data_IF_248589613879
#
_entry.id   IF_248589613879
#
_cell.length_a   1.000
_cell.length_b   1.000
_cell.length_c   1.000
_cell.angle_alpha   90.00
_cell.angle_beta   90.00
_cell.angle_gamma   90.00
#
_symmetry.space_group_name_H-M   'P 1'
#
loop_
_entity.id
_entity.type
_entity.pdbx_description
1 polymer ?
#
# COMPACT_ATOMS: atom_id res chain seq x y z
N UNK A 1 -21.45 -17.08 -7.03
CA UNK A 1 -20.37 -17.37 -6.66
C UNK A 1 -18.84 -16.03 -6.89
N UNK A 2 -18.47 -16.65 -8.37
CA UNK A 2 -17.26 -15.84 -9.22
C UNK A 2 -17.33 -14.88 -8.70
N UNK A 3 -18.60 -13.93 -8.57
CA UNK A 3 -17.85 -12.16 -8.36
C UNK A 3 -17.30 -12.61 -6.30
N UNK A 4 -17.77 -12.85 -5.60
CA UNK A 4 -17.68 -12.81 -4.14
C UNK A 4 -16.43 -13.55 -4.02
N UNK A 5 -15.89 -14.63 -4.98
CA UNK A 5 -14.04 -15.36 -4.66
C UNK A 5 -13.43 -14.29 -5.43
N UNK A 6 -13.99 -13.17 -6.36
CA UNK A 6 -12.99 -12.55 -7.02
C UNK A 6 -12.61 -11.60 -5.95
N UNK A 7 -13.83 -10.97 -5.08
CA UNK A 7 -13.46 -10.25 -4.26
C UNK A 7 -12.28 -10.62 -3.26
N UNK A 8 -12.02 -11.97 -2.80
CA UNK A 8 -12.12 -12.19 -1.33
C UNK A 8 -10.31 -12.42 -1.87
N UNK A 9 -10.27 -13.11 -3.20
CA UNK A 9 -8.73 -13.30 -3.82
C UNK A 9 -8.22 -12.25 -3.57
N UNK A 10 -8.70 -11.02 -4.25
CA UNK A 10 -8.11 -9.32 -4.76
C UNK A 10 -7.70 -9.20 -3.16
N UNK A 11 -8.53 -9.18 -2.34
CA UNK A 11 -8.63 -8.31 -0.98
C UNK A 11 -7.12 -9.34 -0.45
N UNK A 12 -7.23 -10.33 -0.59
CA UNK A 12 -5.55 -11.09 0.01
C UNK A 12 -5.14 -10.88 -0.58
N UNK A 13 -4.65 -10.94 -2.01
CA UNK A 13 -3.40 -10.00 -2.69
C UNK A 13 -3.15 -8.96 -1.97
N UNK A 14 -4.06 -7.98 -1.85
CA UNK A 14 -3.77 -6.48 -1.90
C UNK A 14 -2.95 -6.39 0.03
N UNK A 15 -3.88 -7.45 0.57
CA UNK A 15 -3.01 -7.61 1.90
C UNK A 15 -1.68 -8.63 2.11
N UNK A 16 -1.48 -9.34 1.14
CA UNK A 16 -0.23 -9.88 1.31
C UNK A 16 0.52 -9.29 0.50
N UNK A 17 0.39 -7.98 -0.55
CA UNK A 17 1.58 -7.34 -0.76
C UNK A 17 1.99 -6.17 0.11
N UNK A 18 1.28 -6.18 1.29
CA UNK A 18 2.08 -5.07 2.39
C UNK A 18 3.03 -5.17 2.78
N UNK A 19 3.92 -6.42 3.17
CA UNK A 19 5.09 -6.85 3.41
C UNK A 19 6.38 -6.36 2.38
N UNK A 20 5.84 -6.59 1.29
CA UNK A 20 6.75 -6.50 -0.09
C UNK A 20 7.11 -4.98 -0.10
N UNK A 21 6.02 -4.36 -0.24
CA UNK A 21 5.95 -2.60 -0.20
C UNK A 21 6.91 -1.94 0.66
N UNK A 22 6.58 -2.80 2.10
CA UNK A 22 7.29 -2.32 3.49
C UNK A 22 8.72 -2.22 3.02
N UNK A 23 9.21 -3.73 2.53
CA UNK A 23 10.30 -3.89 2.47
C UNK A 23 11.03 -3.64 1.32
N UNK A 24 10.62 -3.20 0.27
CA UNK A 24 10.99 -2.17 -1.06
C UNK A 24 11.52 -1.20 -0.61
N UNK A 25 10.33 -0.46 0.43
CA UNK A 25 11.12 1.23 0.92
C UNK A 25 11.73 1.53 1.88
N UNK A 26 12.09 1.00 2.95
CA UNK A 26 12.68 0.82 4.43
C UNK A 26 14.33 -0.30 4.11
N UNK A 27 13.89 -1.60 3.61
CA UNK A 27 14.92 -2.74 3.51
C UNK A 27 16.06 -2.46 2.33
N UNK A 28 15.46 -1.75 1.05
CA UNK A 28 16.84 -1.70 0.38
C UNK A 28 17.47 -0.12 0.75
N UNK A 29 17.03 0.51 1.02
CA UNK A 29 18.48 1.24 1.75
C UNK A 29 19.12 1.15 3.29
N UNK A 30 18.41 0.52 3.78
CA UNK A 30 19.10 -0.72 4.67
C UNK A 30 20.53 -1.78 4.28
N UNK A 31 19.77 -2.36 2.91
CA UNK A 31 20.65 -3.55 2.49
C UNK A 31 21.77 -2.76 1.74
N UNK A 32 21.34 -1.02 1.05
CA UNK A 32 22.59 -0.69 1.09
C UNK A 32 23.38 0.02 1.54
N UNK A 33 22.80 0.21 2.73
CA UNK A 33 23.81 1.07 3.69
C UNK A 33 24.37 0.06 4.32
N UNK A 34 24.34 -1.42 4.02
CA UNK A 34 25.52 -2.07 5.32
C UNK A 34 24.85 -2.26 6.28
N UNK A 35 23.28 -1.83 6.56
CA UNK A 35 22.96 -2.35 8.22
C UNK A 35 22.38 -3.43 8.56
N UNK A 36 22.95 -4.22 8.41
CA UNK A 36 22.37 -5.81 8.83
C UNK A 36 21.73 -6.36 9.75
N UNK A 37 21.95 -5.77 10.76
CA UNK A 37 21.11 -5.80 12.16
C UNK A 37 19.18 -5.19 11.81
N UNK A 38 19.59 -3.83 11.20
CA UNK A 38 18.54 -3.12 10.95
C UNK A 38 17.36 -3.67 10.03
N UNK A 39 18.07 -4.71 9.20
CA UNK A 39 17.39 -5.70 7.77
C UNK A 39 17.07 -6.77 8.65
N UNK A 40 17.56 -7.14 9.95
CA UNK A 40 16.69 -8.27 10.26
C UNK A 40 15.61 -7.99 10.90
N UNK A 41 15.85 -6.19 11.54
CA UNK A 41 14.49 -6.24 12.19
C UNK A 41 13.20 -5.17 11.36
N UNK A 42 13.50 -5.24 10.36
CA UNK A 42 12.42 -5.20 9.13
C UNK A 42 11.46 -5.92 8.16
N UNK A 43 12.95 -7.12 8.19
CA UNK A 43 12.04 -8.31 7.98
C UNK A 43 10.99 -8.47 8.93
N UNK A 44 11.18 -8.80 9.75
CA UNK A 44 10.52 -9.01 11.11
C UNK A 44 9.12 -8.39 11.68
N UNK A 45 9.60 -7.21 11.00
CA UNK A 45 8.07 -5.90 11.21
C UNK A 45 7.46 -5.81 9.79
N UNK A 46 7.93 -6.24 8.82
CA UNK A 46 7.61 -6.20 7.27
C UNK A 46 5.68 -7.14 7.19
N UNK A 47 5.75 -7.89 8.47
CA UNK A 47 3.80 -8.26 8.54
C UNK A 47 3.03 -6.96 9.42
N UNK A 48 3.67 -6.27 10.00
CA UNK A 48 2.82 -5.77 10.84
C UNK A 48 1.64 -4.48 9.46
N UNK A 49 2.18 -4.18 8.15
CA UNK A 49 1.68 -3.27 7.13
C UNK A 49 0.64 -4.20 6.54
N UNK A 50 0.27 -5.49 6.70
CA UNK A 50 -0.47 -6.37 6.45
C UNK A 50 -1.69 -6.74 7.18
N UNK A 51 -1.62 -6.21 8.58
CA UNK A 51 -2.74 -6.25 10.01
C UNK A 51 -2.95 -4.79 9.92
N UNK A 52 -2.61 -3.87 9.63
CA UNK A 52 -3.14 -2.40 9.28
C UNK A 52 -4.05 -2.51 7.72
N UNK A 53 -3.27 -2.86 6.90
CA UNK A 53 -4.23 -2.94 5.67
C UNK A 53 -6.03 -3.47 5.33
N UNK A 54 -6.04 -4.92 6.57
CA UNK A 54 -6.93 -5.35 6.86
C UNK A 54 -8.05 -4.48 7.00
N UNK A 55 -9.19 -3.61 7.93
CA UNK A 55 -9.64 -2.38 7.93
C UNK A 55 -9.96 -1.38 6.57
N UNK A 56 -8.78 -1.20 6.06
CA UNK A 56 -8.62 -0.39 4.75
C UNK A 56 -9.21 -1.32 3.79
N UNK A 57 -8.94 -2.37 3.42
CA UNK A 57 -9.18 -3.20 2.72
C UNK A 57 -10.97 -3.85 2.58
N UNK A 58 -11.06 -3.77 4.14
CA UNK A 58 -13.05 -4.30 4.27
C UNK A 58 -13.76 -3.27 4.34
N UNK A 59 -13.10 -2.02 4.98
CA UNK A 59 -14.47 -0.89 5.24
C UNK A 59 -14.11 0.03 3.86
N UNK A 60 -12.75 -0.04 3.13
CA UNK A 60 -12.80 1.09 1.62
C UNK A 60 -12.72 0.61 0.94
N UNK A 61 -11.60 -0.55 0.77
CA UNK A 61 -11.56 -1.07 -1.15
C UNK A 61 -12.70 -2.05 -1.41
N UNK A 62 -13.12 -3.03 -0.25
CA UNK A 62 -14.06 -3.35 -1.01
C UNK A 62 -15.51 -2.59 -1.36
N UNK A 63 -16.07 -1.53 -0.45
CA UNK A 63 -16.95 -1.05 -0.95
C UNK A 63 -16.47 0.40 -2.28
N UNK A 64 -15.85 0.73 -1.94
CA UNK A 64 -15.58 1.44 -3.29
C UNK A 64 -15.43 0.60 -4.56
N UNK A 65 -15.05 -0.86 -4.62
CA UNK A 65 -14.81 -1.60 -6.08
C UNK A 65 -16.09 -2.22 -6.38
N UNK A 66 -17.63 -1.91 -5.36
CA UNK A 66 -18.82 -2.42 -5.70
C UNK A 66 -19.36 -1.27 -6.00
N UNK A 67 -19.26 -0.52 -5.61
CA UNK A 67 -19.92 0.65 -5.85
C UNK A 67 -19.30 1.39 -8.09
N UNK A 68 -17.58 1.12 -8.36
CA UNK A 68 -17.28 1.02 -8.82
C UNK A 68 -17.87 0.23 -10.15
N UNK A 69 -17.89 -1.13 -10.17
CA UNK A 69 -18.07 -2.11 -10.46
C UNK A 69 -19.79 -2.05 -10.99
N UNK A 70 -20.58 -1.47 -10.26
CA UNK A 70 -22.33 -1.08 -10.11
C UNK A 70 -22.59 0.38 -11.66
N UNK A 71 -21.36 1.24 -11.31
CA UNK A 71 -21.73 1.91 -12.30
C UNK A 71 -20.78 2.05 -13.60
N UNK A 72 -19.86 0.77 -13.85
CA UNK A 72 -18.74 0.48 -15.16
C UNK A 72 -18.04 1.23 -15.41
N UNK A 73 -17.11 1.91 -14.01
CA UNK A 73 -16.41 2.55 -14.06
C UNK A 73 -14.98 2.08 -13.37
N UNK A 74 -15.14 1.06 -13.26
CA UNK A 74 -13.67 0.60 -12.50
C UNK A 74 -12.52 0.41 -13.21
N UNK A 75 -11.41 1.20 -12.80
CA UNK A 75 -10.25 1.47 -13.57
C UNK A 75 -9.20 1.13 -12.70
N UNK A 76 -8.10 0.74 -13.04
CA UNK A 76 -7.12 0.85 -12.63
C UNK A 76 -5.82 1.80 -11.74
N UNK A 77 -5.87 3.42 -12.33
CA UNK A 77 -5.90 4.63 -11.75
C UNK A 77 -6.86 5.14 -10.82
N UNK A 78 -7.87 5.33 -10.92
CA UNK A 78 -9.45 5.86 -9.90
C UNK A 78 -9.08 5.10 -8.65
N UNK A 79 -8.85 3.60 -8.91
CA UNK A 79 -9.11 2.50 -7.53
C UNK A 79 -7.56 3.25 -7.14
N UNK A 80 -6.39 3.46 -7.70
CA UNK A 80 -5.11 3.36 -7.25
C UNK A 80 -5.05 4.46 -6.32
N UNK A 81 -5.48 5.75 -6.60
CA UNK A 81 -5.65 7.14 -6.30
C UNK A 81 -6.76 7.10 -5.41
N UNK A 82 -7.42 6.26 -5.17
CA UNK A 82 -8.52 6.18 -3.86
C UNK A 82 -7.50 5.45 -3.13
N UNK A 83 -7.22 4.77 -3.66
CA UNK A 83 -6.35 3.36 -2.49
C UNK A 83 -5.28 4.80 -1.54
N UNK A 84 -4.36 5.61 -2.71
CA UNK A 84 -3.26 6.08 -2.05
C UNK A 84 -3.68 7.52 -1.25
N UNK A 85 -5.16 8.04 -1.51
CA UNK A 85 -5.45 9.33 -0.68
C UNK A 85 -6.14 8.66 0.83
N UNK A 86 -7.13 7.30 0.66
CA UNK A 86 -7.24 6.62 2.07
C UNK A 86 -6.27 6.17 2.82
N UNK A 87 -5.25 5.77 2.21
CA UNK A 87 -3.98 5.11 3.08
C UNK A 87 -3.52 6.37 3.43
N UNK A 88 -3.08 7.56 2.91
CA UNK A 88 -2.51 8.46 2.97
C UNK A 88 -2.81 9.73 4.02
N UNK A 89 -4.71 9.64 4.02
CA UNK A 89 -5.37 10.44 4.91
C UNK A 89 -5.03 10.72 6.28
N UNK A 90 -5.05 9.38 7.47
CA UNK A 90 -4.70 10.03 8.62
C UNK A 90 -3.61 10.01 9.00
N UNK A 91 -2.83 10.12 8.28
CA UNK A 91 -1.33 10.62 8.13
C UNK A 91 -1.29 12.65 8.32
N UNK A 92 -1.76 12.61 6.90
CA UNK A 92 -2.37 13.64 6.11
C UNK A 92 -2.54 15.31 7.26
N UNK A 93 -3.59 14.25 8.16
CA UNK A 93 -4.95 14.91 8.85
C UNK A 93 -3.76 15.03 11.08
N UNK A 94 -2.46 14.04 11.04
CA UNK A 94 -1.89 14.21 12.41
C UNK A 94 -0.81 15.61 12.02
N UNK A 95 -0.52 16.20 11.30
CA UNK A 95 0.26 17.10 10.78
C UNK A 95 1.37 16.67 10.65
N UNK A 96 2.50 17.59 10.75
CA UNK A 96 4.13 17.29 11.02
C UNK A 96 4.20 17.74 12.46
N UNK A 97 3.36 18.63 13.29
CA UNK A 97 3.54 19.36 14.54
C UNK A 97 3.91 18.50 16.06
N UNK A 98 4.25 19.06 16.59
CA UNK A 98 3.78 18.32 18.36
C UNK A 98 3.07 19.18 19.33
N UNK A 99 2.87 18.62 20.48
CA UNK A 99 2.12 19.24 21.43
C UNK A 99 3.33 20.62 22.08
N UNK A 100 3.07 21.59 22.94
CA UNK A 100 3.29 22.23 23.18
C UNK A 100 4.39 22.01 23.89
N UNK A 101 5.30 22.46 23.80
CA UNK A 101 6.69 22.29 24.48
C UNK A 101 7.63 20.55 23.79
N UNK A 102 6.87 20.23 23.12
CA UNK A 102 7.66 18.64 22.19
C UNK A 102 8.54 19.30 21.59
N UNK A 103 9.62 18.32 21.59
CA UNK A 103 11.19 18.52 20.73
C UNK A 103 11.31 17.10 20.09
N UNK A 104 11.61 17.20 19.01
CA UNK A 104 12.56 15.88 18.51
C UNK A 104 13.21 15.95 17.21
N UNK A 105 14.06 14.73 17.14
CA UNK A 105 15.25 14.66 16.42
C UNK A 105 15.40 13.57 16.16
N UNK A 106 16.33 12.90 14.74
CA UNK A 106 16.68 12.03 14.44
C UNK A 106 17.46 12.10 13.19
N UNK A 107 17.72 10.88 12.57
CA UNK A 107 18.43 11.13 11.60
C UNK A 107 17.50 10.93 10.18
N UNK A 108 18.01 12.05 9.51
CA UNK A 108 17.70 12.21 8.13
C UNK A 108 18.50 11.73 7.44
N UNK A 109 18.58 10.45 6.49
CA UNK A 109 19.64 10.15 5.32
C UNK A 109 20.94 10.24 5.49
N UNK A 110 21.64 9.74 6.70
CA UNK A 110 22.39 10.01 7.34
C UNK A 110 23.07 11.28 8.42
N UNK A 111 22.18 12.40 8.49
CA UNK A 111 22.40 13.33 8.59
C UNK A 111 22.02 13.17 10.31
N UNK A 112 22.00 14.05 11.54
CA UNK A 112 21.74 14.46 12.39
C UNK A 112 20.66 15.90 12.20
N UNK A 113 19.40 15.53 12.12
CA UNK A 113 19.27 16.74 12.37
C UNK A 113 17.67 17.23 13.52
N UNK A 114 16.59 18.08 13.65
CA UNK A 114 15.90 17.95 14.32
C UNK A 114 14.25 18.19 13.94
N UNK A 115 13.49 17.34 14.00
CA UNK A 115 12.21 16.81 13.49
C UNK A 115 11.07 18.76 14.09
N UNK A 116 11.12 18.54 15.27
CA UNK A 116 10.32 19.13 16.26
C UNK A 116 11.21 20.18 16.44
N UNK A 117 10.85 21.80 16.93
CA UNK A 117 11.62 22.24 18.51
C UNK A 117 10.62 23.17 19.08
N UNK A 118 10.33 22.84 20.57
CA UNK A 118 8.69 23.81 20.85
C UNK A 118 7.74 23.49 20.33
N UNK A 119 7.15 22.57 19.67
CA UNK A 119 5.90 22.06 18.96
C UNK A 119 6.08 22.43 17.69
N UNK A 120 6.70 23.41 17.09
CA UNK A 120 6.71 23.81 15.91
C UNK A 120 7.75 22.53 15.15
N UNK A 121 7.09 22.12 13.54
CA UNK A 121 8.17 21.77 12.68
C UNK A 121 9.05 22.53 12.28
N UNK A 122 9.99 22.03 12.21
CA UNK A 122 11.36 22.31 11.76
C UNK A 122 11.02 22.13 10.06
N UNK A 123 12.51 22.53 9.04
CA UNK A 123 11.87 22.28 7.68
C UNK A 123 12.13 20.66 7.85
N UNK A 124 13.05 19.91 8.22
CA UNK A 124 13.25 18.53 8.25
C UNK A 124 12.03 17.77 8.68
N UNK A 125 11.53 18.78 9.59
CA UNK A 125 10.05 17.84 10.36
C UNK A 125 9.27 17.79 8.98
N UNK A 126 8.76 19.18 8.23
CA UNK A 126 8.00 19.05 7.29
C UNK A 126 8.23 17.82 5.92
N UNK A 127 9.66 17.72 5.77
CA UNK A 127 9.58 16.73 4.81
C UNK A 127 9.61 15.73 5.25
N UNK A 128 9.76 15.07 6.44
CA UNK A 128 9.61 14.06 7.13
C UNK A 128 8.42 13.58 7.08
N UNK A 129 7.43 14.68 7.31
CA UNK A 129 5.96 13.92 7.18
C UNK A 129 5.36 14.39 5.97
N UNK A 130 6.18 14.72 4.73
CA UNK A 130 5.46 14.93 3.72
C UNK A 130 6.21 13.11 3.12
N UNK A 131 6.92 12.96 3.44
CA UNK A 131 7.85 11.44 2.89
C UNK A 131 7.04 10.31 3.85
N UNK A 132 6.60 10.63 4.74
CA UNK A 132 5.66 9.62 5.45
C UNK A 132 4.54 9.55 5.33
N UNK A 133 3.75 10.60 4.66
CA UNK A 133 2.25 11.12 4.10
C UNK A 133 2.47 10.29 2.86
N UNK A 134 3.37 10.52 2.13
CA UNK A 134 3.50 9.57 0.48
C UNK A 134 3.80 7.99 0.44
N UNK A 135 4.34 7.88 1.60
CA UNK A 135 4.86 6.32 2.32
C UNK A 135 3.67 5.56 2.30
N UNK A 136 2.83 5.89 2.95
CA UNK A 136 1.52 5.19 3.53
C UNK A 136 0.48 5.53 2.15
N UNK A 137 0.49 6.44 1.76
CA UNK A 137 -0.17 6.32 0.19
C UNK A 137 0.46 5.46 -1.03
N UNK A 138 1.56 5.67 -0.66
CA UNK A 138 2.02 4.19 -1.82
C UNK A 138 1.54 2.83 -1.48
N UNK A 139 1.39 2.50 0.18
CA UNK A 139 1.10 1.38 0.46
C UNK A 139 -0.64 1.30 0.42
N UNK A 140 -1.35 2.59 -0.05
CA UNK A 140 -2.72 2.03 -0.31
C UNK A 140 -2.68 1.95 -1.99
N UNK A 141 -1.99 2.63 -2.61
CA UNK A 141 -1.46 2.70 -4.09
C UNK A 141 -1.31 1.65 -4.76
N UNK A 142 -0.47 0.58 -3.68
CA UNK A 142 -0.15 -0.78 -4.16
C UNK A 142 -1.20 -1.65 -4.31
N UNK A 143 -1.44 -1.44 -3.28
CA UNK A 143 -3.02 -2.50 -2.58
C UNK A 143 -4.11 -2.15 -3.36
N UNK A 144 -4.55 -1.46 -3.70
CA UNK A 144 -5.44 -1.04 -4.55
C UNK A 144 -4.96 -1.66 -6.21
N UNK A 145 -3.95 -1.20 -6.15
CA UNK A 145 -3.49 -1.80 -7.99
C UNK A 145 -3.47 -3.09 -7.99
N UNK A 146 -2.90 -4.35 -6.82
CA UNK A 146 -3.20 -5.43 -6.71
C UNK A 146 -4.51 -5.88 -7.02
N UNK A 147 -5.50 -5.57 -6.09
CA UNK A 147 -6.56 -5.60 -5.98
C UNK A 147 -7.12 -5.59 -7.13
N UNK A 148 -6.98 -4.74 -8.04
CA UNK A 148 -7.68 -4.48 -8.93
C UNK A 148 -6.93 -5.02 -10.43
N UNK A 149 -5.84 -5.71 -10.41
CA UNK A 149 -5.09 -6.72 -11.37
C UNK A 149 -5.64 -8.05 -10.98
N UNK A 150 -6.10 -8.47 -9.58
CA UNK A 150 -6.42 -9.64 -9.90
C UNK A 150 -8.05 -9.44 -9.41
N UNK A 151 -8.52 -8.74 -9.64
CA UNK A 151 -9.95 -8.59 -10.15
C UNK A 151 -10.77 -9.02 -11.43
N UNK A 152 -9.34 -8.53 -11.84
CA UNK A 152 -9.72 -8.18 -13.60
C UNK A 152 -9.33 -9.10 -14.25
N UNK A 153 -7.97 -10.55 -13.63
CA UNK A 153 -7.59 -11.46 -14.09
C UNK A 153 -8.58 -12.66 -13.99
N UNK A 154 -9.51 -12.59 -12.73
CA UNK A 154 -10.18 -13.22 -12.39
C UNK A 154 -11.95 -13.29 -12.83
N UNK A 155 -12.02 -11.64 -13.07
CA UNK A 155 -13.32 -11.61 -14.16
C UNK A 155 -13.26 -11.90 -15.62
N UNK A 156 -12.01 -11.54 -15.67
CA UNK A 156 -11.45 -12.18 -17.62
C UNK A 156 -12.19 -13.08 -18.01
N UNK A 157 -12.31 -13.45 -19.63
CA UNK A 157 -12.47 -14.61 -20.40
C UNK A 157 -11.80 -15.55 -19.63
N UNK A 158 -12.28 -16.57 -19.71
CA UNK A 158 -11.68 -17.81 -19.19
C UNK A 158 -10.80 -18.17 -20.28
N UNK A 159 -9.93 -18.14 -20.48
CA UNK A 159 -8.47 -18.53 -22.07
C UNK A 159 -8.48 -20.10 -21.57
N UNK A 160 -9.47 -20.63 -21.09
CA UNK A 160 -9.24 -22.17 -21.20
C UNK A 160 -9.05 -23.16 -22.59
N UNK A 161 -7.96 -23.49 -22.13
CA UNK A 161 -7.48 -24.52 -23.75
C UNK A 161 -8.22 -24.84 -24.10
N UNK A 162 -8.91 -24.47 -25.14
CA UNK A 162 -9.10 -25.46 -25.96
C UNK A 162 -8.45 -26.38 -26.85
N UNK A 163 -8.24 -27.46 -26.58
CA UNK A 163 -7.34 -28.49 -27.44
C UNK A 163 -8.13 -28.58 -29.24
N UNK A 164 -7.12 -28.22 -30.09
CA UNK A 164 -7.13 -28.24 -31.32
C UNK A 164 -8.10 -30.06 -31.45
N UNK A 165 -9.00 -29.96 -32.34
CA UNK A 165 -9.79 -31.12 -32.77
C UNK A 165 -9.03 -32.04 -33.33
N UNK A 166 -8.71 -33.02 -33.11
CA UNK A 166 -8.07 -34.04 -33.84
C UNK A 166 -8.37 -34.04 -35.45
N UNK A 167 -7.19 -33.65 -36.30
CA UNK A 167 -7.55 -33.32 -37.15
C UNK A 167 -8.00 -35.02 -38.44
N UNK A 168 -9.16 -35.07 -38.54
CA UNK A 168 -9.93 -36.19 -39.49
C UNK A 168 -11.02 -36.83 -38.96
N UNK A 169 -11.56 -36.12 -37.61
CA UNK A 169 -13.18 -37.06 -37.05
C UNK A 169 -14.00 -36.42 -38.01
N UNK A 170 -14.26 -36.80 -39.24
CA UNK A 170 -15.73 -36.94 -39.99
C UNK A 170 -15.48 -38.09 -40.50
#
# INVERSE_FOLDING_TARGET
>A
MRKINAIMLSSFGAIAVQPLVFLCWLGIPMLLSGETAALRDAVRYSFLPAVFAVPFVLFIGIPVTLVLVHYGKLRWWPLGMIGFVAAALPIALSGPGGGAGHSSGGNWHGKPVDFIVNGEPSLYGWLNYLESTCFFGLHGLVGATVFYVLWRHTMGPNNSFKPNPLRGSA
#
